data_IF_830276618879
#
_entry.id   IF_830276618879
#
_cell.length_a   1.000
_cell.length_b   1.000
_cell.length_c   1.000
_cell.angle_alpha   90.00
_cell.angle_beta   90.00
_cell.angle_gamma   90.00
#
_symmetry.space_group_name_H-M   'P 1'
#
loop_
_entity.id
_entity.type
_entity.pdbx_description
1 polymer ?
#
# COMPACT_ATOMS: atom_id res chain seq x y z
N UNK A 1 9.59 59.45 -5.52
CA UNK A 1 8.45 58.87 -6.84
C UNK A 1 8.98 58.48 -7.82
N UNK A 2 10.15 58.59 -8.22
CA UNK A 2 10.98 57.94 -9.40
C UNK A 2 11.08 56.53 -8.76
N UNK A 3 11.43 55.79 -7.74
CA UNK A 3 11.66 54.67 -7.09
C UNK A 3 10.69 53.72 -7.40
N UNK A 4 9.53 54.37 -7.16
CA UNK A 4 8.19 53.30 -7.43
C UNK A 4 7.78 53.42 -8.43
N UNK A 5 7.64 54.53 -9.91
CA UNK A 5 7.78 54.18 -10.88
C UNK A 5 8.55 52.81 -11.52
N UNK A 6 9.85 52.77 -11.34
CA UNK A 6 10.65 51.91 -11.78
C UNK A 6 10.21 50.54 -11.16
N UNK A 7 9.74 50.09 -10.04
CA UNK A 7 9.18 49.00 -9.18
C UNK A 7 7.66 48.59 -10.43
N UNK A 8 6.85 49.84 -10.42
CA UNK A 8 5.79 49.73 -11.19
C UNK A 8 6.34 49.16 -12.73
N UNK A 9 6.87 49.78 -13.20
CA UNK A 9 7.55 49.50 -14.61
C UNK A 9 7.75 48.06 -14.62
N UNK A 10 8.64 47.50 -13.57
CA UNK A 10 9.26 46.20 -13.74
C UNK A 10 8.03 45.34 -13.78
N UNK A 11 7.03 45.57 -12.58
CA UNK A 11 6.47 44.49 -12.32
C UNK A 11 5.07 44.44 -13.52
N UNK A 12 5.43 45.13 -14.01
CA UNK A 12 3.88 45.39 -15.55
C UNK A 12 4.90 44.64 -16.73
N UNK A 13 5.96 44.54 -16.82
CA UNK A 13 7.24 44.01 -17.47
C UNK A 13 7.05 42.02 -17.16
N UNK A 14 6.60 42.23 -15.87
CA UNK A 14 6.78 40.76 -15.75
C UNK A 14 5.31 39.95 -15.56
N UNK A 15 4.35 40.35 -15.50
CA UNK A 15 3.23 40.02 -15.80
C UNK A 15 2.53 39.91 -14.31
N UNK A 16 1.27 39.08 -14.16
CA UNK A 16 1.18 38.47 -12.74
C UNK A 16 1.57 37.08 -12.60
N UNK A 17 1.86 37.31 -11.14
CA UNK A 17 2.48 36.20 -10.58
C UNK A 17 1.29 35.03 -10.32
N UNK A 18 0.41 35.69 -10.21
CA UNK A 18 -1.13 34.45 -10.12
C UNK A 18 -0.99 33.58 -11.20
N UNK A 19 -1.02 32.35 -10.15
CA UNK A 19 -1.65 30.80 -11.27
C UNK A 19 -2.98 31.04 -11.83
N UNK A 20 -3.11 30.19 -12.94
CA UNK A 20 -4.29 30.73 -13.36
C UNK A 20 -5.46 29.51 -13.62
N UNK A 21 -5.29 29.18 -11.91
CA UNK A 21 -6.06 27.91 -11.43
C UNK A 21 -7.62 28.52 -11.19
N UNK A 22 -9.03 28.14 -11.93
CA UNK A 22 -8.65 26.61 -12.01
C UNK A 22 -8.37 26.49 -13.42
N UNK A 23 -8.65 27.26 -14.43
CA UNK A 23 -8.34 27.11 -15.30
C UNK A 23 -6.96 26.28 -16.31
N UNK A 24 -6.06 26.40 -15.65
CA UNK A 24 -4.96 25.33 -15.75
C UNK A 24 -4.66 24.91 -14.79
N UNK A 25 -4.25 23.22 -14.97
CA UNK A 25 -3.42 22.92 -13.50
C UNK A 25 -3.06 23.42 -12.49
N UNK A 26 -3.20 23.33 -11.29
CA UNK A 26 -2.09 23.82 -10.09
C UNK A 26 -0.91 23.57 -10.40
N UNK A 27 0.43 23.96 -10.29
CA UNK A 27 1.83 23.15 -10.51
C UNK A 27 2.24 22.48 -8.95
N UNK A 28 2.14 20.90 -9.01
CA UNK A 28 2.68 20.49 -7.98
C UNK A 28 3.96 19.64 -8.00
N UNK A 29 4.60 19.28 -7.21
CA UNK A 29 5.93 18.95 -6.79
C UNK A 29 5.43 17.16 -6.89
N UNK A 30 6.56 16.36 -7.45
CA UNK A 30 6.23 15.07 -8.05
C UNK A 30 6.15 14.30 -6.57
N UNK A 31 6.95 15.08 -5.50
CA UNK A 31 7.44 14.39 -4.50
C UNK A 31 6.10 15.05 -2.99
N UNK A 32 5.20 15.65 -4.03
CA UNK A 32 4.03 15.82 -2.88
C UNK A 32 2.96 14.71 -2.43
N UNK A 33 2.77 15.44 -1.07
CA UNK A 33 1.68 14.45 -0.60
C UNK A 33 0.66 14.71 -0.29
N UNK A 34 -0.21 14.14 -1.16
CA UNK A 34 -1.95 14.33 -0.98
C UNK A 34 -2.31 13.30 -0.91
N UNK A 35 -4.00 12.83 -1.64
CA UNK A 35 -4.46 11.41 -1.34
C UNK A 35 -3.55 10.35 -1.07
N UNK A 36 -3.72 9.50 0.38
CA UNK A 36 -3.23 8.42 0.47
C UNK A 36 -4.22 7.34 -0.74
N UNK A 37 -3.23 6.58 -1.86
CA UNK A 37 -3.87 5.64 -2.50
C UNK A 37 -3.55 4.23 -1.72
N UNK A 38 -4.45 2.83 -2.55
CA UNK A 38 -4.29 1.80 -1.44
C UNK A 38 -4.64 0.92 -2.70
N UNK A 39 -3.43 -0.05 -2.63
CA UNK A 39 -3.57 -1.16 -3.80
C UNK A 39 -3.91 -2.19 -2.98
N UNK A 40 -4.99 -3.34 -3.33
CA UNK A 40 -5.30 -4.37 -2.71
C UNK A 40 -4.52 -5.58 -3.04
N UNK A 41 -4.55 -5.77 -4.29
CA UNK A 41 -3.53 -6.20 -4.91
C UNK A 41 -1.58 -6.71 -4.31
N UNK A 42 -1.31 -5.53 -4.17
CA UNK A 42 0.05 -5.65 -3.09
C UNK A 42 0.20 -6.13 -1.68
N UNK A 43 -1.27 -5.88 -1.51
CA UNK A 43 -1.31 -5.39 0.31
C UNK A 43 -1.06 -7.30 0.77
N UNK A 44 0.04 -7.56 2.05
CA UNK A 44 0.05 -8.92 2.57
C UNK A 44 -0.39 -9.08 3.86
N UNK A 45 -1.14 -8.25 4.42
CA UNK A 45 -1.85 -7.61 5.71
C UNK A 45 -1.17 -7.98 6.52
N UNK A 46 -0.12 -7.06 6.98
CA UNK A 46 1.22 -7.00 7.87
C UNK A 46 0.54 -6.66 9.06
N UNK A 47 -0.41 -4.91 8.91
CA UNK A 47 -0.88 -4.01 10.06
C UNK A 47 0.24 -3.22 10.01
N UNK A 48 1.29 -2.70 9.69
CA UNK A 48 2.00 -1.90 9.77
C UNK A 48 1.95 -0.71 9.60
N UNK A 49 1.11 -0.23 8.43
CA UNK A 49 0.52 1.13 8.24
C UNK A 49 -0.34 1.30 9.20
N UNK A 50 -1.47 0.06 9.92
CA UNK A 50 -2.49 0.76 11.11
C UNK A 50 -1.55 0.76 12.35
N UNK A 51 -0.76 0.56 12.64
CA UNK A 51 0.42 0.63 13.64
C UNK A 51 1.34 2.41 13.70
N UNK A 52 1.30 2.26 12.14
CA UNK A 52 2.32 3.86 12.15
C UNK A 52 1.45 4.89 12.16
N UNK A 53 0.08 4.69 11.61
CA UNK A 53 -0.97 5.33 11.28
C UNK A 53 -1.10 6.25 13.07
N UNK A 54 -0.63 8.17 12.73
CA UNK A 54 -0.83 8.74 14.17
C UNK A 54 -1.80 8.72 14.50
N UNK A 55 -2.95 8.99 13.30
CA UNK A 55 -4.04 9.56 13.76
C UNK A 55 -5.44 8.73 13.63
N UNK A 56 -4.73 7.36 13.49
CA UNK A 56 -5.79 6.12 14.09
C UNK A 56 -6.68 6.08 12.18
N UNK A 57 -6.63 6.48 11.41
CA UNK A 57 -6.52 6.89 9.84
C UNK A 57 -7.02 5.75 9.40
N UNK A 58 -6.33 4.56 9.57
CA UNK A 58 -5.94 3.61 9.08
C UNK A 58 -6.91 2.24 10.24
N UNK A 59 -8.00 1.33 9.52
CA UNK A 59 -8.30 0.10 10.37
C UNK A 59 -8.58 -1.07 9.65
N UNK A 60 -8.12 -1.88 10.00
CA UNK A 60 -7.86 -3.50 9.52
C UNK A 60 -9.06 -3.97 10.28
N UNK A 61 -10.35 -4.64 10.10
CA UNK A 61 -11.62 -5.17 10.79
C UNK A 61 -11.43 -6.55 9.84
N UNK A 62 -11.90 -7.31 10.83
CA UNK A 62 -11.83 -9.05 10.18
C UNK A 62 -13.45 -9.01 9.73
N UNK A 63 -13.48 -9.71 8.98
CA UNK A 63 -14.75 -9.74 7.87
C UNK A 63 -15.98 -11.16 9.00
N UNK A 64 -17.48 -10.72 8.70
CA UNK A 64 -18.03 -11.14 8.86
C UNK A 64 -17.91 -12.99 8.87
N UNK A 65 -17.34 -13.56 7.61
CA UNK A 65 -17.69 -15.12 7.17
C UNK A 65 -15.61 -15.24 7.58
N UNK A 66 -14.80 -14.29 8.16
CA UNK A 66 -13.80 -14.71 8.63
C UNK A 66 -12.82 -15.15 7.27
N UNK A 67 -13.54 -14.58 6.32
CA UNK A 67 -12.60 -15.28 4.91
C UNK A 67 -11.41 -13.72 5.08
N UNK A 68 -11.33 -12.98 5.26
CA UNK A 68 -10.50 -11.77 4.99
C UNK A 68 -10.36 -10.71 6.22
N UNK A 69 -9.84 -10.08 5.75
CA UNK A 69 -9.92 -8.24 6.24
C UNK A 69 -10.26 -7.08 5.48
N UNK A 70 -10.99 -6.48 5.96
CA UNK A 70 -11.43 -5.07 5.70
C UNK A 70 -10.67 -4.12 5.66
N UNK A 71 -10.12 -3.47 4.63
CA UNK A 71 -8.97 -2.57 4.82
C UNK A 71 -9.68 -1.09 5.22
N UNK A 72 -9.77 -0.33 5.78
CA UNK A 72 -10.72 1.29 5.72
C UNK A 72 -9.26 2.24 5.97
N UNK A 73 -9.14 3.21 4.93
CA UNK A 73 -8.57 4.42 5.50
C UNK A 73 -9.57 5.78 5.63
N UNK A 74 -9.77 6.35 6.51
CA UNK A 74 -10.64 7.39 6.49
C UNK A 74 -10.04 8.71 6.01
N UNK A 75 -9.72 9.56 5.07
CA UNK A 75 -9.43 10.43 4.63
C UNK A 75 -9.97 11.94 5.69
N UNK A 76 -10.62 11.85 6.00
CA UNK A 76 -10.85 12.61 7.07
C UNK A 76 -10.18 12.72 8.19
N UNK A 77 -9.93 11.66 8.47
CA UNK A 77 -8.84 11.99 9.79
C UNK A 77 -7.32 11.78 9.13
N UNK A 78 -7.46 11.58 8.21
CA UNK A 78 -5.73 10.99 7.43
C UNK A 78 -5.19 12.78 8.05
N UNK A 79 -3.77 12.49 8.21
CA UNK A 79 -3.10 13.85 8.43
C UNK A 79 -1.62 13.83 7.63
N UNK A 80 -2.01 13.43 6.16
CA UNK A 80 -1.11 13.14 4.85
C UNK A 80 0.47 12.75 5.41
N UNK A 81 0.55 12.71 6.55
CA UNK A 81 2.05 12.27 6.73
C UNK A 81 3.04 11.10 6.03
N UNK A 82 2.50 10.64 5.97
CA UNK A 82 2.99 9.71 4.66
C UNK A 82 3.63 8.30 4.91
N UNK A 83 3.93 7.75 6.40
CA UNK A 83 4.36 7.35 6.98
C UNK A 83 3.80 5.74 6.97
N UNK A 84 2.45 5.75 6.39
CA UNK A 84 1.77 4.42 5.90
C UNK A 84 2.40 4.00 4.45
N UNK A 85 2.51 5.08 3.96
CA UNK A 85 3.06 4.34 2.58
C UNK A 85 4.89 4.32 2.56
N UNK A 86 5.38 4.97 3.56
CA UNK A 86 6.98 4.85 3.79
C UNK A 86 6.84 3.53 4.29
N UNK A 87 6.29 2.72 4.82
CA UNK A 87 6.56 1.47 5.73
C UNK A 87 5.72 0.53 5.14
N UNK A 88 5.44 1.05 4.29
CA UNK A 88 4.51 -0.48 3.13
C UNK A 88 5.83 -1.19 2.61
N UNK A 89 6.23 -2.52 2.88
CA UNK A 89 6.70 -3.00 2.75
C UNK A 89 6.90 -3.64 1.10
N UNK A 90 5.06 -4.11 0.60
CA UNK A 90 4.70 -4.06 -0.52
C UNK A 90 4.72 -2.97 -1.56
N UNK A 91 4.48 -1.77 -1.09
CA UNK A 91 4.42 -0.31 -2.16
C UNK A 91 2.55 -0.61 -1.97
N UNK A 92 2.31 -1.01 -1.36
CA UNK A 92 0.80 -1.42 -1.79
C UNK A 92 -0.03 0.06 -1.15
N UNK A 93 0.73 1.23 -0.52
CA UNK A 93 0.23 2.45 0.38
C UNK A 93 1.21 3.38 -0.54
N UNK A 94 0.44 4.20 -1.45
CA UNK A 94 1.26 5.55 -1.86
C UNK A 94 0.39 6.32 -1.64
N UNK A 95 1.34 7.78 -1.93
CA UNK A 95 0.70 9.00 -1.77
C UNK A 95 1.09 9.84 -3.22
N UNK A 96 -0.37 10.12 -3.56
CA UNK A 96 -0.96 10.75 -4.59
C UNK A 96 -0.81 12.30 -5.09
N UNK A 97 -0.68 13.04 -5.75
CA UNK A 97 -0.59 14.48 -6.33
C UNK A 97 -2.04 14.75 -6.14
N UNK A 98 -2.72 14.07 -5.66
CA UNK A 98 -4.28 14.56 -5.72
C UNK A 98 -4.54 15.41 -4.24
N UNK A 99 -4.99 16.64 -4.47
CA UNK A 99 -5.20 17.34 -3.61
C UNK A 99 -6.72 17.97 -3.08
N UNK A 100 -7.41 17.26 -4.72
CA UNK A 100 -8.68 17.48 -4.50
C UNK A 100 -10.09 16.23 -3.63
N UNK A 101 -9.89 16.89 -2.43
CA UNK A 101 -10.11 15.95 -1.15
C UNK A 101 -11.92 16.54 -0.44
N UNK A 102 -11.86 17.19 -1.22
CA UNK A 102 -12.98 18.68 -0.74
C UNK A 102 -14.58 17.42 -1.14
N UNK A 103 -15.33 16.94 -0.26
CA UNK A 103 -17.21 16.53 -0.33
C UNK A 103 -17.73 17.22 0.51
N UNK A 104 -18.85 16.97 0.26
CA UNK A 104 -20.43 17.78 0.49
C UNK A 104 -20.56 17.29 2.53
N UNK A 105 -20.71 17.70 3.67
CA UNK A 105 -20.66 17.51 4.86
C UNK A 105 -21.76 15.86 4.75
N UNK A 106 -22.78 15.83 3.61
CA UNK A 106 -23.15 14.43 3.79
C UNK A 106 -22.34 13.50 3.40
N UNK A 107 -21.31 13.87 2.92
CA UNK A 107 -20.25 12.04 2.54
C UNK A 107 -19.19 12.02 3.77
N UNK A 108 -19.53 13.01 4.69
CA UNK A 108 -18.14 12.78 5.65
C UNK A 108 -17.65 11.47 6.13
N UNK A 109 -19.26 10.45 6.21
CA UNK A 109 -18.96 9.12 7.13
C UNK A 109 -18.73 8.01 5.68
N UNK A 110 -19.11 8.59 4.09
CA UNK A 110 -18.80 8.26 3.15
C UNK A 110 -17.42 7.69 2.40
N UNK A 111 -16.62 9.11 2.59
CA UNK A 111 -15.31 9.66 2.19
C UNK A 111 -14.17 8.60 2.93
N UNK A 112 -13.96 7.19 2.69
CA UNK A 112 -12.99 6.74 2.53
C UNK A 112 -12.91 5.48 1.89
N UNK A 113 -11.44 5.06 1.80
CA UNK A 113 -10.98 3.97 1.11
C UNK A 113 -11.76 2.88 1.51
N UNK A 114 -12.18 1.70 1.15
CA UNK A 114 -12.90 0.76 1.43
C UNK A 114 -12.63 -0.53 0.52
N UNK A 115 -11.62 -1.42 1.16
CA UNK A 115 -11.04 -2.20 0.10
C UNK A 115 -11.20 -4.00 1.14
N UNK A 116 -11.90 -5.19 0.74
CA UNK A 116 -11.53 -6.42 1.29
C UNK A 116 -10.64 -7.12 0.40
N UNK A 117 -9.72 -7.60 1.52
CA UNK A 117 -8.43 -8.81 1.07
C UNK A 117 -8.96 -9.88 1.39
N UNK A 118 -8.94 -10.73 0.65
CA UNK A 118 -8.98 -12.29 0.87
C UNK A 118 -8.03 -12.68 1.96
N UNK A 119 -7.92 -13.55 2.88
CA UNK A 119 -6.70 -14.82 3.43
C UNK A 119 -6.70 -15.67 2.16
N UNK A 120 -5.22 -16.07 2.17
CA UNK A 120 -4.89 -17.15 1.37
C UNK A 120 -4.92 -18.23 1.84
N UNK A 121 -5.22 -19.35 1.77
CA UNK A 121 -5.20 -20.52 1.83
C UNK A 121 -4.15 -21.60 1.81
N UNK A 122 -3.16 -22.39 2.59
CA UNK A 122 -2.15 -23.70 2.26
C UNK A 122 -2.55 -24.30 1.67
N UNK A 123 -1.94 -24.57 0.57
CA UNK A 123 -2.48 -25.93 -0.21
C UNK A 123 -1.83 -26.87 -0.06
N UNK A 124 -1.60 -26.79 0.97
CA UNK A 124 -1.23 -29.14 1.77
C UNK A 124 -2.53 -28.96 2.86
N UNK A 125 -3.14 -27.96 3.68
CA UNK A 125 -4.00 -28.53 5.23
C UNK A 125 -5.18 -27.43 4.54
N UNK A 126 -4.79 -26.50 3.56
CA UNK A 126 -6.31 -25.55 4.10
C UNK A 126 -6.70 -24.58 5.18
N UNK A 127 -5.28 -24.64 6.04
CA UNK A 127 -5.06 -23.19 6.96
C UNK A 127 -5.17 -21.96 6.01
N UNK A 128 -6.15 -20.74 7.27
CA UNK A 128 -5.98 -19.36 6.59
C UNK A 128 -4.44 -18.79 6.63
N UNK A 129 -4.06 -18.11 5.75
CA UNK A 129 -2.72 -17.57 5.39
C UNK A 129 -2.57 -16.32 5.20
N UNK A 130 -1.76 -15.03 5.77
CA UNK A 130 -1.93 -14.01 4.84
C UNK A 130 -1.89 -14.21 3.39
N UNK A 131 -2.31 -13.08 2.78
CA UNK A 131 -2.29 -13.19 1.67
C UNK A 131 -0.88 -12.91 0.85
N UNK A 132 -0.44 -13.88 -0.02
CA UNK A 132 0.64 -13.53 -0.69
C UNK A 132 0.25 -13.17 -1.60
N UNK A 133 0.38 -12.13 -2.80
CA UNK A 133 0.00 -11.71 -3.87
C UNK A 133 1.10 -11.44 -5.19
N UNK A 134 0.44 -12.57 -6.08
CA UNK A 134 1.19 -12.22 -7.23
C UNK A 134 2.37 -11.46 -7.73
N UNK A 135 1.83 -10.44 -7.79
CA UNK A 135 2.22 -8.87 -8.02
C UNK A 135 3.66 -8.98 -7.10
N UNK A 136 4.01 -9.35 -5.57
CA UNK A 136 5.02 -9.29 -4.94
C UNK A 136 5.87 -11.09 -5.06
N UNK A 137 4.89 -11.87 -5.35
CA UNK A 137 5.91 -13.19 -6.29
C UNK A 137 6.87 -13.17 -6.86
N UNK A 138 6.44 -12.63 -8.05
CA UNK A 138 6.58 -11.97 -9.79
C UNK A 138 8.01 -11.01 -9.08
N UNK A 139 7.95 -10.31 -8.83
CA UNK A 139 8.83 -8.97 -7.95
C UNK A 139 9.87 -9.56 -7.76
N UNK A 140 9.74 -10.49 -6.49
CA UNK A 140 11.00 -11.06 -6.17
C UNK A 140 11.59 -12.79 -6.79
N UNK A 141 10.78 -12.52 -7.89
CA UNK A 141 11.73 -13.53 -8.64
C UNK A 141 11.90 -14.98 -8.30
N UNK A 142 11.23 -15.75 -7.31
CA UNK A 142 11.58 -16.83 -6.61
C UNK A 142 11.34 -18.21 -7.20
N UNK A 143 12.93 -19.00 -7.53
CA UNK A 143 12.91 -20.16 -7.96
C UNK A 143 11.70 -21.57 -7.74
N UNK A 144 11.17 -21.22 -6.54
CA UNK A 144 10.08 -22.13 -6.08
C UNK A 144 8.64 -21.24 -5.53
N UNK A 145 7.58 -20.99 -6.53
CA UNK A 145 6.26 -20.22 -6.02
C UNK A 145 5.82 -20.83 -5.01
N UNK A 146 5.78 -22.22 -5.78
CA UNK A 146 4.93 -23.34 -4.62
C UNK A 146 4.99 -23.47 -2.89
N UNK A 147 5.93 -23.10 -2.78
CA UNK A 147 6.85 -22.65 -1.22
C UNK A 147 5.79 -21.44 -0.64
N UNK A 148 5.73 -20.33 -1.47
CA UNK A 148 4.95 -19.59 -0.57
C UNK A 148 3.06 -19.78 -0.50
N UNK A 149 2.66 -21.19 -1.38
CA UNK A 149 1.08 -21.23 -1.22
C UNK A 149 1.29 -21.88 0.11
N UNK A 150 2.49 -22.28 1.17
CA UNK A 150 2.65 -23.50 2.53
C UNK A 150 2.46 -22.68 3.38
N UNK A 151 1.89 -22.57 4.48
CA UNK A 151 1.48 -22.39 6.27
C UNK A 151 2.83 -22.42 6.50
N UNK A 152 3.40 -21.89 7.24
CA UNK A 152 4.74 -22.23 8.53
C UNK A 152 5.04 -23.53 8.69
N UNK A 153 4.00 -24.14 9.46
CA UNK A 153 4.25 -25.62 9.57
C UNK A 153 3.87 -26.39 8.52
N UNK A 154 3.46 -26.50 7.16
CA UNK A 154 3.39 -27.53 6.24
C UNK A 154 4.88 -27.10 5.48
N UNK A 155 5.35 -25.75 4.84
CA UNK A 155 6.46 -25.39 5.06
C UNK A 155 7.99 -26.16 5.58
N UNK A 156 7.69 -26.20 6.87
CA UNK A 156 8.54 -26.52 7.83
C UNK A 156 8.76 -28.18 6.90
N UNK A 157 7.16 -29.25 7.89
CA UNK A 157 7.37 -30.41 6.76
C UNK A 157 7.84 -31.24 5.83
N UNK A 158 7.48 -29.62 4.86
CA UNK A 158 8.35 -30.22 3.62
C UNK A 158 9.70 -30.63 3.40
N UNK A 159 9.84 -29.10 4.17
CA UNK A 159 11.81 -29.44 4.19
C UNK A 159 12.26 -30.63 5.16
N UNK A 160 11.71 -30.92 5.79
CA UNK A 160 11.83 -31.88 6.52
C UNK A 160 11.64 -33.56 5.46
N UNK A 161 10.92 -33.21 5.14
CA UNK A 161 10.37 -34.28 4.35
C UNK A 161 11.37 -34.57 2.69
N UNK A 162 11.79 -33.32 2.44
CA UNK A 162 13.32 -33.03 0.99
C UNK A 162 14.53 -33.97 1.35
N UNK A 163 14.63 -33.24 2.77
CA UNK A 163 15.52 -34.25 3.60
C UNK A 163 15.87 -35.75 3.67
N UNK A 164 15.03 -35.95 4.02
CA UNK A 164 14.59 -37.23 4.35
C UNK A 164 14.80 -37.86 3.14
N UNK A 165 14.49 -37.42 1.79
CA UNK A 165 14.31 -38.17 0.34
C UNK A 165 15.97 -38.16 -0.21
N UNK A 166 16.16 -37.02 -0.04
CA UNK A 166 17.84 -36.62 -0.33
C UNK A 166 19.00 -37.63 0.28
N UNK A 167 18.87 -38.23 1.66
CA UNK A 167 19.64 -39.07 2.50
C UNK A 167 18.61 -40.39 1.89
N UNK A 168 17.85 -40.74 1.60
CA UNK A 168 17.34 -42.35 1.07
C UNK A 168 18.25 -42.63 -0.05
N UNK A 169 18.38 -41.43 -1.42
CA UNK A 169 18.51 -41.32 -2.59
C UNK A 169 19.74 -41.79 -2.73
N UNK A 170 20.73 -41.14 -1.77
CA UNK A 170 22.42 -40.99 -1.70
C UNK A 170 22.88 -42.81 -1.15
N UNK A 171 22.03 -42.99 -0.26
CA UNK A 171 22.04 -44.52 0.65
C UNK A 171 21.72 -45.47 -0.41
N UNK A 172 21.31 -45.29 -1.39
CA UNK A 172 20.59 -46.12 -2.27
C UNK A 172 21.90 -46.09 -3.67
N UNK A 173 22.38 -44.79 -3.72
CA UNK A 173 23.69 -45.09 -5.49
C UNK A 173 24.70 -45.05 -4.60
N UNK A 174 25.12 -45.22 -3.21
CA UNK A 174 26.31 -45.55 -2.46
C UNK A 174 26.57 -47.51 -2.28
N UNK A 175 25.44 -47.91 -2.49
CA UNK A 175 25.43 -49.72 -2.48
C UNK A 175 25.15 -50.16 -4.05
#
# INVERSE_FOLDING_TARGET
MLPFLKIMLRNLLLGPSTDPFPFAPAKTHENFRGCAEFDPEKCILCGICQHVCAAGAIQLRPSEDGSGMQYLLWHNSCVFCGMCAHYCPTGALTMSNNWHLVHTGAEMFSNCISSFIPFGECAQCGAKIQPRPQAIIDKLGVRSPERFLLCPQCKRQSIVRNVAQVRSTRRQENT
#
